data_IF_758597481363
#
_entry.id   IF_758597481363
#
_cell.length_a   1.000
_cell.length_b   1.000
_cell.length_c   1.000
_cell.angle_alpha   90.00
_cell.angle_beta   90.00
_cell.angle_gamma   90.00
#
_symmetry.space_group_name_H-M   'P 1'
#
loop_
_entity.id
_entity.type
_entity.pdbx_description
1 polymer ?
#
# COMPACT_ATOMS: atom_id res chain seq x y z
N UNK A 1 -13.83 -31.15 -1.20
CA UNK A 1 -14.13 -30.16 -0.20
C UNK A 1 -13.11 -28.93 -0.61
N UNK A 2 -14.14 -27.81 -1.51
CA UNK A 2 -13.17 -26.54 -2.17
C UNK A 2 -12.62 -26.00 -0.85
N UNK A 3 -11.40 -25.74 -0.37
CA UNK A 3 -10.89 -25.12 0.29
C UNK A 3 -11.13 -23.35 0.20
N UNK A 4 -12.04 -22.64 1.43
CA UNK A 4 -11.94 -21.45 0.86
C UNK A 4 -10.88 -20.32 0.49
N UNK A 5 -10.66 -19.92 -0.44
CA UNK A 5 -10.66 -18.90 -1.34
C UNK A 5 -9.70 -18.05 -0.18
N UNK A 6 -8.64 -18.57 -0.22
CA UNK A 6 -7.27 -17.44 0.68
C UNK A 6 -7.55 -15.89 0.05
N UNK A 7 -8.18 -14.88 0.22
CA UNK A 7 -8.26 -13.78 -0.25
C UNK A 7 -6.61 -13.24 -0.37
N UNK A 8 -6.48 -13.27 -1.36
CA UNK A 8 -4.52 -12.92 -1.58
C UNK A 8 -4.84 -11.47 -0.72
N UNK A 9 -4.33 -11.19 0.48
CA UNK A 9 -4.39 -9.94 0.94
C UNK A 9 -3.13 -9.46 0.43
N UNK A 10 -3.10 -8.38 -0.45
CA UNK A 10 -1.83 -7.56 -0.47
C UNK A 10 -0.54 -7.81 0.43
N UNK A 11 0.08 -8.21 0.62
CA UNK A 11 1.25 -7.72 1.74
C UNK A 11 1.25 -6.29 2.19
N UNK A 12 0.57 -5.02 1.55
CA UNK A 12 0.09 -4.10 1.91
C UNK A 12 -1.22 -3.81 2.45
N UNK A 13 -1.98 -5.05 2.64
CA UNK A 13 -3.27 -4.69 3.67
C UNK A 13 -3.06 -5.43 4.72
N UNK A 14 -1.94 -6.10 4.59
CA UNK A 14 -1.15 -6.70 6.13
C UNK A 14 -0.76 -4.99 7.09
N UNK A 15 -0.03 -4.54 6.12
CA UNK A 15 0.92 -3.38 6.42
C UNK A 15 0.00 -2.01 7.12
N UNK A 16 -1.21 -2.07 6.89
CA UNK A 16 -2.69 -0.90 7.25
C UNK A 16 -2.66 -0.90 9.01
N UNK A 17 -1.24 -1.46 9.31
CA UNK A 17 -1.45 -0.69 11.12
C UNK A 17 -0.85 0.04 11.11
N UNK A 18 -1.82 1.49 11.56
CA UNK A 18 -1.23 2.39 11.90
C UNK A 18 -0.57 2.46 13.00
N UNK A 19 0.95 3.06 12.74
CA UNK A 19 1.32 2.62 13.69
C UNK A 19 0.72 3.99 15.10
N UNK A 20 -0.06 4.94 14.91
CA UNK A 20 -1.12 5.24 15.95
C UNK A 20 -1.82 4.56 16.41
N UNK A 21 -2.30 3.36 16.40
CA UNK A 21 -3.00 2.75 16.98
C UNK A 21 -2.58 1.82 17.90
N UNK A 22 -1.15 1.38 17.80
CA UNK A 22 -0.62 0.94 18.49
C UNK A 22 0.34 1.41 19.34
N UNK A 23 0.32 2.87 19.31
CA UNK A 23 1.00 3.57 20.36
C UNK A 23 -0.57 4.70 21.08
N UNK A 24 -1.34 4.50 20.64
CA UNK A 24 -3.02 4.82 21.41
C UNK A 24 -3.39 3.70 22.12
N UNK A 25 -3.15 2.50 21.87
CA UNK A 25 -3.29 1.02 22.06
C UNK A 25 -2.42 1.06 23.46
N UNK A 26 -1.04 0.94 23.24
CA UNK A 26 0.24 1.01 24.16
C UNK A 26 -0.08 2.27 25.13
N UNK A 27 -0.65 3.52 25.38
CA UNK A 27 -0.60 4.02 25.63
C UNK A 27 -2.08 3.82 27.25
N UNK A 28 -3.04 3.49 25.96
CA UNK A 28 -4.22 3.07 27.04
C UNK A 28 -3.96 1.45 28.04
N UNK A 29 -3.32 0.95 27.65
CA UNK A 29 -2.12 -0.60 28.49
C UNK A 29 -1.54 0.23 29.88
N UNK A 30 -0.43 1.12 29.47
CA UNK A 30 0.03 1.80 30.40
C UNK A 30 -1.00 2.48 31.23
N UNK A 31 -1.68 2.88 30.88
CA UNK A 31 -2.80 3.74 32.05
C UNK A 31 -3.48 2.69 33.11
N UNK A 32 -4.24 1.70 32.16
CA UNK A 32 -4.45 0.57 32.63
C UNK A 32 -3.64 -0.49 34.13
N UNK A 33 -2.55 -0.46 33.99
CA UNK A 33 -1.23 -0.53 34.56
C UNK A 33 -0.71 0.19 35.79
N UNK A 34 -0.81 1.34 35.34
CA UNK A 34 -0.51 2.31 36.22
C UNK A 34 -1.86 2.45 37.55
N UNK A 35 -3.03 2.73 36.84
CA UNK A 35 -3.81 2.25 37.77
C UNK A 35 -4.11 1.32 38.61
N UNK A 36 -3.76 0.38 38.14
CA UNK A 36 -4.22 -1.04 38.61
C UNK A 36 -2.50 -0.95 40.25
N UNK A 37 -1.39 -0.64 39.76
CA UNK A 37 -0.14 -1.03 39.98
C UNK A 37 -0.31 0.50 41.39
N UNK A 38 -0.92 1.71 41.47
CA UNK A 38 -1.08 2.61 42.63
C UNK A 38 -2.55 2.08 43.13
N UNK A 39 -3.43 1.78 42.99
CA UNK A 39 -4.31 1.02 43.93
C UNK A 39 -3.44 -0.44 44.40
N UNK A 40 -2.70 -0.89 43.91
CA UNK A 40 -1.93 -1.63 44.87
C UNK A 40 -0.95 -1.88 46.00
N UNK A 41 -1.11 -0.07 46.45
CA UNK A 41 -0.19 0.32 47.08
C UNK A 41 -0.89 0.36 48.60
N UNK A 42 -2.05 -0.03 48.57
CA UNK A 42 -3.24 -0.05 49.10
C UNK A 42 -3.77 -1.20 49.69
N UNK A 43 -3.39 -2.12 50.78
CA UNK A 43 -3.87 -3.81 51.21
C UNK A 43 -5.20 -3.78 51.64
N UNK A 44 -5.81 -2.55 51.80
CA UNK A 44 -7.01 -2.58 52.64
C UNK A 44 -8.00 -2.42 51.37
N UNK A 45 -7.78 -2.09 50.27
CA UNK A 45 -8.75 -1.50 49.45
C UNK A 45 -9.25 -2.57 48.75
N UNK A 46 -10.39 -2.77 48.82
CA UNK A 46 -11.26 -4.08 47.52
C UNK A 46 -11.63 -3.59 45.98
N UNK A 47 -11.19 -3.82 45.25
CA UNK A 47 -11.28 -2.77 43.81
C UNK A 47 -12.74 -3.00 43.43
N UNK A 48 -13.56 -4.14 44.07
CA UNK A 48 -14.77 -5.01 43.47
C UNK A 48 -15.65 -3.79 44.14
N UNK A 49 -15.60 -2.95 44.82
CA UNK A 49 -16.32 -2.19 45.44
C UNK A 49 -16.20 -1.07 45.02
N UNK A 50 -14.69 -0.20 44.06
CA UNK A 50 -14.80 1.08 43.91
C UNK A 50 -14.86 1.42 42.50
N UNK A 51 -16.33 1.70 42.86
CA UNK A 51 -16.94 2.12 41.13
C UNK A 51 -15.88 2.97 40.47
N UNK A 52 -15.28 4.05 41.01
CA UNK A 52 -14.61 4.95 40.15
C UNK A 52 -13.30 4.37 39.47
N UNK A 53 -13.03 3.53 40.25
CA UNK A 53 -11.63 2.51 39.76
C UNK A 53 -12.30 1.54 38.94
N UNK A 54 -12.71 0.72 38.62
CA UNK A 54 -13.43 -0.04 38.07
C UNK A 54 -14.89 0.90 36.42
N UNK A 55 -14.43 2.01 36.39
CA UNK A 55 -15.07 3.13 35.34
C UNK A 55 -13.71 3.15 35.15
N UNK A 56 -13.13 3.81 35.11
CA UNK A 56 -11.59 4.06 34.49
C UNK A 56 -11.14 2.69 34.06
N UNK A 57 -10.94 1.45 34.53
CA UNK A 57 -10.28 0.73 34.11
C UNK A 57 -11.11 -0.08 32.50
N UNK A 58 -12.65 0.11 32.98
CA UNK A 58 -13.45 0.04 31.89
C UNK A 58 -12.96 0.71 30.41
N UNK A 59 -13.33 2.09 30.83
CA UNK A 59 -12.86 3.27 29.54
C UNK A 59 -11.63 2.92 29.03
N UNK A 60 -10.78 2.13 29.91
CA UNK A 60 -9.12 2.47 29.21
C UNK A 60 -9.23 1.11 28.30
N UNK A 61 -10.05 0.22 28.66
CA UNK A 61 -9.87 -1.39 28.24
C UNK A 61 -10.46 -1.15 26.94
N UNK A 62 -11.84 -0.16 26.99
CA UNK A 62 -12.43 0.06 25.69
C UNK A 62 -11.71 0.82 24.39
N UNK A 63 -10.97 1.84 24.78
CA UNK A 63 -10.29 2.13 24.22
C UNK A 63 -9.50 1.32 23.76
N UNK A 64 -8.58 0.36 24.20
CA UNK A 64 -7.62 -0.80 23.89
C UNK A 64 -8.19 -1.51 23.25
N UNK A 65 -9.32 -1.86 22.95
CA UNK A 65 -9.85 -2.85 22.27
C UNK A 65 -10.48 -2.47 20.99
N UNK A 66 -10.67 -0.91 20.60
CA UNK A 66 -10.33 -0.85 19.48
C UNK A 66 -9.29 -0.49 18.47
N UNK A 67 -8.10 -0.59 19.11
CA UNK A 67 -6.78 -1.21 18.16
C UNK A 67 -6.07 -2.36 18.35
N UNK A 68 -7.06 -3.21 18.40
CA UNK A 68 -6.83 -4.65 18.80
C UNK A 68 -7.49 -5.97 17.41
N UNK A 69 -8.22 -5.00 16.81
CA UNK A 69 -8.80 -5.35 15.24
C UNK A 69 -7.78 -6.19 14.73
N UNK A 70 -6.47 -6.18 14.47
CA UNK A 70 -5.36 -7.07 13.80
C UNK A 70 -4.67 -7.89 15.04
N UNK A 71 -4.65 -7.91 15.98
CA UNK A 71 -4.46 -9.10 16.83
C UNK A 71 -5.70 -9.44 18.01
N UNK A 72 -5.36 -11.13 17.27
CA UNK A 72 -6.75 -11.64 17.82
C UNK A 72 -6.50 -11.99 19.45
N UNK A 73 -4.99 -12.13 19.57
CA UNK A 73 -4.55 -12.95 20.63
C UNK A 73 -5.07 -12.31 21.69
N UNK A 74 -4.60 -11.00 21.46
CA UNK A 74 -4.60 -9.65 22.40
C UNK A 74 -5.77 -9.27 22.54
N UNK A 75 -6.88 -9.24 21.77
CA UNK A 75 -8.28 -9.01 21.43
C UNK A 75 -9.07 -9.84 22.39
N UNK A 76 -8.34 -10.94 22.25
CA UNK A 76 -9.09 -12.26 22.99
C UNK A 76 -9.02 -12.05 24.41
N UNK A 77 -7.53 -11.73 24.87
CA UNK A 77 -7.19 -11.34 26.59
C UNK A 77 -8.24 -10.01 27.14
N UNK A 78 -8.05 -8.91 25.76
CA UNK A 78 -8.92 -7.53 26.24
C UNK A 78 -10.47 -7.52 26.31
N UNK A 79 -10.92 -8.92 25.71
CA UNK A 79 -12.00 -8.92 26.03
C UNK A 79 -12.24 -9.81 27.40
N UNK A 80 -11.58 -10.68 27.89
CA UNK A 80 -11.39 -11.36 28.95
C UNK A 80 -11.73 -10.29 30.10
N UNK A 81 -11.05 -9.45 29.70
CA UNK A 81 -10.29 -8.11 31.18
C UNK A 81 -11.83 -7.73 30.63
N UNK A 82 -12.40 -6.98 30.11
CA UNK A 82 -13.56 -6.44 29.91
C UNK A 82 -14.88 -7.48 30.70
N UNK A 83 -14.76 -8.16 30.69
CA UNK A 83 -15.59 -9.69 31.25
C UNK A 83 -15.86 -9.29 32.44
N UNK A 84 -14.76 -9.21 32.80
CA UNK A 84 -14.53 -9.16 34.39
C UNK A 84 -14.90 -7.87 34.97
N UNK A 85 -14.38 -6.78 34.67
CA UNK A 85 -14.69 -5.43 34.75
C UNK A 85 -16.22 -5.32 34.51
N UNK A 86 -16.98 -5.80 33.59
CA UNK A 86 -18.41 -5.61 33.15
C UNK A 86 -19.07 -6.22 34.52
N UNK A 87 -19.05 -7.49 34.74
CA UNK A 87 -19.33 -8.33 35.90
C UNK A 87 -18.26 -8.18 36.90
N UNK A 88 -19.03 -7.37 37.91
CA UNK A 88 -17.75 -7.50 39.23
C UNK A 88 -18.40 -8.82 40.11
N UNK A 89 -19.61 -9.46 39.89
CA UNK A 89 -19.69 -10.56 40.75
C UNK A 89 -18.84 -11.98 39.99
N UNK A 90 -18.60 -12.13 38.55
CA UNK A 90 -17.41 -12.60 38.30
C UNK A 90 -15.77 -12.76 39.28
N UNK A 91 -15.82 -11.67 39.84
CA UNK A 91 -14.52 -11.39 40.64
C UNK A 91 -15.12 -12.00 41.82
N UNK A 92 -16.04 -11.78 42.79
CA UNK A 92 -16.58 -12.14 43.84
C UNK A 92 -15.70 -13.43 44.61
N UNK A 93 -15.12 -14.42 43.52
CA UNK A 93 -14.53 -15.82 44.06
C UNK A 93 -13.08 -15.67 44.43
N UNK A 94 -12.64 -14.35 43.53
CA UNK A 94 -10.92 -13.80 43.74
C UNK A 94 -10.75 -13.47 45.07
N UNK A 95 -9.57 -14.32 45.66
CA UNK A 95 -9.38 -14.49 46.82
C UNK A 95 -7.45 -13.10 47.25
N UNK A 96 -7.52 -12.74 45.90
CA UNK A 96 -6.96 -11.59 45.89
C UNK A 96 -6.73 -10.86 44.47
N UNK A 97 -8.19 -10.18 44.19
CA UNK A 97 -8.57 -9.42 43.45
C UNK A 97 -7.46 -8.57 42.47
N UNK A 98 -6.69 -7.68 42.94
CA UNK A 98 -5.61 -7.35 42.31
C UNK A 98 -4.45 -7.99 41.11
N UNK A 99 -4.44 -8.81 42.40
CA UNK A 99 -3.14 -9.69 42.04
C UNK A 99 -3.91 -10.47 40.39
N UNK A 100 -5.17 -11.10 40.52
CA UNK A 100 -5.76 -11.20 39.38
C UNK A 100 -5.87 -10.72 38.05
N UNK A 101 -6.35 -8.99 38.37
CA UNK A 101 -6.33 -7.95 37.77
C UNK A 101 -4.50 -7.70 37.22
N UNK A 102 -3.76 -7.76 37.96
CA UNK A 102 -2.27 -7.76 37.54
C UNK A 102 -1.61 -8.92 36.63
N UNK A 103 -2.21 -9.84 36.72
CA UNK A 103 -2.32 -11.33 35.70
C UNK A 103 -3.09 -11.24 34.48
N UNK A 104 -3.93 -10.76 34.75
CA UNK A 104 -4.67 -10.15 33.24
C UNK A 104 -4.17 -9.22 32.21
N UNK A 105 -3.89 -8.35 32.53
CA UNK A 105 -3.04 -7.16 32.12
C UNK A 105 -1.57 -7.50 31.48
N UNK A 106 -0.88 -8.38 32.47
CA UNK A 106 0.74 -8.99 32.27
C UNK A 106 0.26 -10.10 30.78
N UNK A 107 -0.73 -10.67 30.51
CA UNK A 107 -1.18 -11.49 29.84
C UNK A 107 -1.80 -10.57 28.78
N UNK A 108 -2.12 -10.07 28.66
CA UNK A 108 -2.38 -8.66 27.37
C UNK A 108 -1.14 -8.17 27.18
N UNK A 109 -0.30 -7.52 27.81
CA UNK A 109 1.10 -7.38 27.24
C UNK A 109 2.00 -8.36 26.78
N UNK A 110 1.70 -9.67 27.08
CA UNK A 110 2.86 -10.36 26.61
C UNK A 110 2.44 -10.86 25.46
N UNK A 111 0.90 -11.31 24.86
CA UNK A 111 0.28 -11.62 23.63
C UNK A 111 0.80 -10.17 22.78
N UNK A 112 0.37 -9.02 23.17
CA UNK A 112 0.50 -7.79 22.28
C UNK A 112 2.29 -8.07 22.17
N UNK A 113 2.87 -8.19 22.69
CA UNK A 113 4.45 -7.76 22.58
C UNK A 113 4.50 -9.29 21.54
N UNK A 114 4.07 -10.88 21.77
CA UNK A 114 4.46 -11.62 20.74
C UNK A 114 3.82 -11.56 19.52
N UNK A 115 2.37 -11.02 19.58
CA UNK A 115 1.80 -10.69 18.00
C UNK A 115 2.40 -9.45 17.66
N UNK A 116 3.09 -8.14 18.14
CA UNK A 116 3.90 -7.33 17.32
C UNK A 116 5.25 -7.76 16.83
N UNK A 117 6.36 -8.75 17.94
CA UNK A 117 7.25 -9.45 17.42
C UNK A 117 7.26 -10.54 16.37
N UNK A 118 6.01 -10.69 15.75
CA UNK A 118 5.99 -11.37 14.90
C UNK A 118 5.35 -10.66 13.28
N UNK A 119 5.03 -9.00 13.69
CA UNK A 119 4.98 -8.45 12.75
C UNK A 119 6.43 -7.50 12.13
N UNK A 120 6.32 -7.03 10.78
CA UNK A 120 7.04 -6.43 10.36
C UNK A 120 6.52 -5.38 9.74
N UNK A 121 7.34 -3.76 10.53
CA UNK A 121 6.86 -2.64 10.41
C UNK A 121 7.84 -1.41 9.30
N UNK A 122 7.04 -1.17 8.63
CA UNK A 122 8.23 -0.03 7.55
C UNK A 122 7.48 1.64 8.17
N UNK A 123 9.12 2.29 8.09
CA UNK A 123 8.19 3.54 8.34
C UNK A 123 8.42 4.20 7.28
N UNK A 124 7.88 4.60 6.93
CA UNK A 124 7.45 5.54 5.58
C UNK A 124 8.06 7.00 5.70
N UNK A 125 8.70 7.87 5.13
CA UNK A 125 9.03 8.79 5.35
C UNK A 125 7.71 10.13 4.85
N UNK A 126 7.66 11.15 5.49
CA UNK A 126 6.45 12.02 5.29
C UNK A 126 6.10 11.98 3.28
N UNK A 127 7.00 12.30 2.53
CA UNK A 127 7.26 12.80 1.21
C UNK A 127 6.84 11.34 0.45
N UNK A 128 7.16 10.13 1.03
CA UNK A 128 6.37 8.88 0.52
C UNK A 128 5.14 8.31 1.16
N UNK A 129 4.40 8.75 2.12
CA UNK A 129 3.23 8.78 2.65
C UNK A 129 2.64 8.52 1.27
N UNK A 130 2.27 9.90 0.53
CA UNK A 130 1.26 9.93 -0.47
C UNK A 130 0.95 8.87 -1.44
N UNK A 131 2.75 8.53 -1.70
CA UNK A 131 2.57 7.69 -2.37
C UNK A 131 1.99 6.11 -2.19
N UNK A 132 2.06 6.03 -1.11
CA UNK A 132 1.23 5.15 -0.44
C UNK A 132 -0.26 4.78 -0.15
N UNK A 133 -0.34 5.87 0.16
CA UNK A 133 -1.95 6.66 1.06
C UNK A 133 -2.84 6.99 -0.08
N UNK A 134 -2.37 8.18 -0.75
CA UNK A 134 -3.15 7.75 -2.15
C UNK A 134 -2.53 7.58 -3.57
N UNK A 135 -2.51 6.61 -3.85
CA UNK A 135 -1.71 6.23 -4.98
C UNK A 135 -2.24 6.58 -6.36
N UNK A 136 -3.81 7.18 -6.37
CA UNK A 136 -4.32 7.32 -7.54
C UNK A 136 -4.32 9.11 -6.97
N UNK A 137 -3.42 9.64 -6.94
CA UNK A 137 -3.96 11.13 -6.46
C UNK A 137 -3.76 12.34 -7.75
N UNK A 138 -2.52 11.81 -9.04
CA UNK A 138 -2.21 12.88 -9.82
C UNK A 138 -2.79 11.76 -10.87
N UNK A 139 -3.50 10.23 -11.30
CA UNK A 139 -3.86 9.53 -11.91
C UNK A 139 -5.24 10.13 -12.58
N UNK A 140 -6.05 10.21 -11.42
CA UNK A 140 -7.51 10.18 -11.73
C UNK A 140 -8.35 10.52 -13.12
N UNK A 141 -8.09 11.33 -13.84
CA UNK A 141 -8.28 11.42 -15.40
C UNK A 141 -7.55 10.64 -16.21
N UNK A 142 -6.30 10.07 -16.09
CA UNK A 142 -6.19 9.30 -17.04
C UNK A 142 -6.67 7.66 -16.76
N UNK A 143 -6.96 7.47 -15.56
CA UNK A 143 -7.83 6.00 -15.09
C UNK A 143 -9.33 6.10 -15.41
N UNK A 144 -9.48 7.48 -15.91
CA UNK A 144 -11.45 6.86 -16.10
C UNK A 144 -10.77 6.64 -17.83
N UNK A 145 -9.94 7.17 -18.19
CA UNK A 145 -9.72 6.77 -20.02
C UNK A 145 -9.09 5.50 -20.22
N UNK A 146 -8.06 5.29 -19.23
CA UNK A 146 -7.39 3.93 -19.15
C UNK A 146 -7.74 3.12 -18.04
N UNK A 147 -8.65 2.78 -17.94
CA UNK A 147 -9.03 2.00 -16.39
C UNK A 147 -8.34 0.52 -16.46
N UNK A 148 -7.98 0.34 -17.26
CA UNK A 148 -6.95 -1.56 -17.27
C UNK A 148 -5.56 -1.00 -16.69
N UNK A 149 -5.21 0.25 -16.27
CA UNK A 149 -3.90 0.47 -15.92
C UNK A 149 -4.11 0.90 -14.54
N UNK A 150 -5.28 0.51 -13.98
CA UNK A 150 -5.00 0.78 -12.40
C UNK A 150 -4.60 0.39 -11.26
N UNK A 151 -4.55 -1.00 -11.41
CA UNK A 151 -3.60 -2.02 -10.71
C UNK A 151 -1.83 -1.91 -10.67
N UNK A 152 -1.54 -1.81 -11.82
CA UNK A 152 -0.12 -0.89 -12.26
C UNK A 152 0.13 0.34 -11.82
N UNK A 153 -1.10 1.42 -11.59
CA UNK A 153 -0.28 2.44 -11.01
C UNK A 153 -0.54 2.28 -9.44
N UNK A 154 -1.38 1.74 -9.11
CA UNK A 154 -1.42 1.35 -6.94
C UNK A 154 0.02 0.50 -7.05
N UNK A 155 0.22 -0.29 -7.59
CA UNK A 155 1.26 -1.11 -7.41
C UNK A 155 2.71 0.43 -7.77
N UNK A 156 2.59 0.47 -8.66
CA UNK A 156 4.12 1.50 -8.94
C UNK A 156 4.15 2.53 -7.93
N UNK A 157 3.38 3.45 -7.47
CA UNK A 157 3.02 4.34 -6.46
C UNK A 157 3.70 3.29 -4.91
N UNK A 158 2.98 2.25 -4.50
CA UNK A 158 3.42 1.51 -3.29
C UNK A 158 4.47 0.92 -3.48
N UNK A 159 5.17 0.63 -4.38
CA UNK A 159 6.27 0.05 -4.33
C UNK A 159 7.38 0.93 -4.88
N UNK A 160 7.34 2.23 -5.30
CA UNK A 160 7.82 3.48 -4.91
C UNK A 160 8.19 3.73 -3.59
N UNK A 161 7.04 3.92 -2.91
CA UNK A 161 6.89 4.50 -1.27
C UNK A 161 7.67 3.14 -0.66
N UNK A 162 7.50 1.93 -0.63
CA UNK A 162 8.58 0.91 -0.09
C UNK A 162 9.96 0.66 -0.73
N UNK A 163 10.76 1.79 -1.68
CA UNK A 163 12.09 1.60 -1.82
C UNK A 163 12.09 0.82 -2.91
N UNK A 164 11.34 0.27 -3.41
CA UNK A 164 11.14 -1.33 -4.34
C UNK A 164 11.19 -0.70 -5.72
N UNK A 165 12.07 0.40 -5.97
CA UNK A 165 12.28 0.71 -7.25
C UNK A 165 12.36 0.03 -8.96
N UNK A 166 13.08 -0.95 -8.64
CA UNK A 166 12.95 -1.70 -9.82
C UNK A 166 11.18 -2.34 -10.23
N UNK A 167 10.59 -2.73 -9.09
CA UNK A 167 8.98 -3.57 -8.99
C UNK A 167 8.36 -2.04 -9.75
N UNK A 168 8.56 -0.86 -9.11
CA UNK A 168 7.91 0.30 -9.40
C UNK A 168 8.67 0.81 -10.39
N UNK A 169 9.24 0.72 -11.24
CA UNK A 169 9.80 0.96 -12.66
C UNK A 169 9.42 -0.65 -13.44
N UNK A 170 9.00 -1.60 -12.91
CA UNK A 170 8.15 -2.64 -14.01
C UNK A 170 6.96 -2.32 -14.13
N UNK A 171 6.65 -1.96 -12.78
CA UNK A 171 4.76 -1.34 -13.23
C UNK A 171 4.33 -0.21 -14.03
N UNK A 172 5.45 1.16 -14.24
CA UNK A 172 5.60 1.78 -15.03
C UNK A 172 5.49 1.29 -16.39
N UNK A 173 6.35 0.40 -16.77
CA UNK A 173 6.52 0.22 -18.08
C UNK A 173 5.43 -0.50 -18.43
N UNK A 174 4.45 -1.24 -17.43
CA UNK A 174 2.73 -1.46 -17.98
C UNK A 174 2.43 -0.51 -18.11
N UNK A 175 2.06 0.21 -17.23
CA UNK A 175 1.15 1.16 -17.59
C UNK A 175 1.23 1.86 -19.03
N UNK A 176 2.85 2.23 -19.48
CA UNK A 176 3.13 2.69 -20.79
C UNK A 176 2.79 1.89 -21.87
N UNK A 177 2.76 0.26 -21.58
CA UNK A 177 2.66 -0.78 -22.63
C UNK A 177 1.28 -0.29 -22.72
N UNK A 178 0.39 -0.23 -21.80
CA UNK A 178 -1.04 -0.20 -22.09
C UNK A 178 -1.70 0.68 -22.75
N UNK A 179 -0.47 2.42 -22.82
CA UNK A 179 -1.04 3.39 -23.33
C UNK A 179 -0.56 3.22 -24.66
N UNK A 180 0.52 2.40 -25.12
CA UNK A 180 0.89 2.18 -26.36
C UNK A 180 -0.10 0.89 -27.36
N UNK A 181 -0.58 0.25 -26.74
CA UNK A 181 -1.53 -0.79 -27.27
C UNK A 181 -2.63 0.21 -27.50
N UNK A 182 -3.26 1.11 -27.07
CA UNK A 182 -4.60 2.21 -27.58
C UNK A 182 -3.78 2.78 -28.59
N UNK A 183 -2.56 3.34 -28.54
CA UNK A 183 -2.26 4.03 -29.38
C UNK A 183 -2.35 2.87 -30.77
N UNK A 184 -1.49 1.81 -30.62
CA UNK A 184 -1.88 0.75 -32.39
C UNK A 184 -3.09 0.67 -32.57
N UNK A 185 -4.18 0.26 -31.81
CA UNK A 185 -5.49 0.11 -32.14
C UNK A 185 -5.91 1.47 -32.66
N UNK A 186 -5.85 2.90 -32.48
CA UNK A 186 -6.08 4.28 -33.18
C UNK A 186 -5.29 4.21 -34.19
N UNK A 187 -3.68 3.94 -34.76
CA UNK A 187 -3.31 3.67 -35.89
C UNK A 187 -3.50 2.65 -36.37
N UNK A 188 -4.16 1.51 -36.20
CA UNK A 188 -4.40 0.31 -37.31
C UNK A 188 -3.74 -0.85 -37.11
N UNK A 189 -3.23 -0.91 -35.97
CA UNK A 189 -2.47 -2.50 -35.66
C UNK A 189 -3.18 -3.30 -35.62
N UNK A 190 -2.80 -4.49 -36.56
CA UNK A 190 -3.67 -5.69 -36.26
C UNK A 190 -3.63 -6.03 -35.26
N UNK A 191 -2.65 -5.92 -34.73
CA UNK A 191 -2.57 -6.72 -33.04
C UNK A 191 -1.20 -6.58 -32.07
N UNK A 192 -1.86 -5.32 -31.47
CA UNK A 192 -1.35 -4.20 -30.80
C UNK A 192 -0.87 -5.09 -29.09
N UNK A 193 -1.48 -5.89 -28.71
CA UNK A 193 -1.32 -6.59 -27.72
C UNK A 193 -0.03 -7.66 -27.81
N UNK A 194 0.68 -7.79 -28.90
CA UNK A 194 2.03 -8.31 -29.19
C UNK A 194 3.02 -7.20 -28.30
N UNK A 195 2.67 -6.24 -27.63
CA UNK A 195 3.82 -5.53 -27.19
C UNK A 195 3.99 -4.23 -27.76
N UNK A 196 5.35 -3.84 -27.94
CA UNK A 196 5.56 -1.92 -27.79
C UNK A 196 5.82 -2.30 -29.34
N UNK A 197 6.38 -3.35 -29.84
CA UNK A 197 7.23 -3.59 -31.04
C UNK A 197 6.14 -3.34 -32.41
N UNK A 198 5.17 -3.98 -32.34
CA UNK A 198 4.40 -3.30 -33.77
C UNK A 198 3.83 -2.15 -33.48
N UNK A 199 3.56 -1.54 -32.92
CA UNK A 199 2.93 -0.19 -33.02
C UNK A 199 4.37 0.52 -32.93
N UNK A 200 5.25 0.92 -32.54
CA UNK A 200 6.53 1.51 -32.40
C UNK A 200 7.02 1.51 -34.01
N UNK A 201 7.05 0.19 -34.76
CA UNK A 201 7.29 -0.33 -36.15
C UNK A 201 6.00 0.34 -36.55
N UNK A 202 5.04 0.23 -36.93
CA UNK A 202 3.97 1.10 -37.46
C UNK A 202 4.14 2.80 -37.30
N UNK A 203 3.95 3.34 -36.08
CA UNK A 203 4.24 4.80 -35.88
C UNK A 203 5.64 4.85 -36.50
N UNK A 204 6.64 4.43 -36.60
CA UNK A 204 8.02 4.94 -37.34
C UNK A 204 7.98 4.79 -38.52
N UNK A 205 6.54 3.97 -39.30
CA UNK A 205 6.54 3.48 -40.53
C UNK A 205 5.72 5.21 -40.80
N UNK A 206 4.52 5.16 -40.41
CA UNK A 206 3.74 6.73 -40.34
C UNK A 206 4.58 7.66 -40.49
N UNK A 207 5.82 8.03 -39.74
CA UNK A 207 6.59 9.37 -39.58
C UNK A 207 7.49 9.17 -41.65
N UNK A 208 7.55 8.56 -41.51
CA UNK A 208 8.72 8.18 -42.26
C UNK A 208 8.09 8.36 -43.70
N UNK A 209 6.35 7.68 -43.74
CA UNK A 209 5.55 8.08 -45.39
C UNK A 209 5.18 9.52 -45.21
N UNK A 210 5.09 10.28 -43.78
CA UNK A 210 5.20 11.72 -44.08
C UNK A 210 3.57 11.93 -44.27
N UNK A 211 3.46 13.22 -43.80
CA UNK A 211 2.09 13.80 -43.51
C UNK A 211 0.88 13.96 -44.81
N UNK A 212 1.51 13.59 -46.31
CA UNK A 212 0.85 13.67 -47.62
C UNK A 212 0.53 12.48 -47.62
N UNK A 213 0.73 11.45 -47.03
CA UNK A 213 0.42 9.95 -47.37
C UNK A 213 -0.24 9.47 -45.88
N UNK A 214 -0.85 10.08 -44.92
CA UNK A 214 -1.57 9.80 -44.20
C UNK A 214 -2.71 9.41 -44.32
N UNK A 215 -3.72 8.42 -44.06
CA UNK A 215 -4.96 8.43 -44.02
C UNK A 215 -5.78 9.70 -43.47
N UNK A 216 -6.56 10.27 -44.09
CA UNK A 216 -7.60 11.74 -43.82
C UNK A 216 -7.78 11.31 -42.06
N UNK A 217 -8.41 10.15 -41.47
CA UNK A 217 -8.52 10.09 -39.92
C UNK A 217 -7.57 10.20 -39.29
N UNK A 218 -5.95 10.43 -39.82
CA UNK A 218 -4.90 10.58 -38.93
C UNK A 218 -4.23 11.83 -39.64
N UNK A 219 -4.79 12.69 -40.11
CA UNK A 219 -3.92 13.42 -41.03
C UNK A 219 -3.91 15.05 -40.15
N UNK A 220 -5.05 15.36 -39.19
CA UNK A 220 -4.88 16.47 -38.49
C UNK A 220 -4.35 15.83 -36.91
N UNK A 221 -3.90 14.74 -36.97
CA UNK A 221 -2.97 14.13 -35.56
C UNK A 221 -1.73 14.21 -36.07
N UNK A 222 -0.99 14.42 -37.02
CA UNK A 222 0.54 14.13 -37.57
C UNK A 222 1.15 14.77 -36.90
N UNK A 223 1.42 15.70 -36.06
CA UNK A 223 2.21 16.36 -34.85
C UNK A 223 2.01 15.61 -33.50
N UNK A 224 0.86 15.23 -32.97
CA UNK A 224 0.88 14.40 -32.25
C UNK A 224 1.39 12.74 -32.31
N UNK A 225 1.55 12.24 -33.50
CA UNK A 225 2.07 10.71 -33.55
C UNK A 225 3.43 11.17 -33.97
N UNK A 226 3.88 12.25 -34.69
CA UNK A 226 5.06 12.38 -34.05
C UNK A 226 5.87 12.55 -32.69
N UNK A 227 5.29 13.20 -31.53
CA UNK A 227 5.67 13.48 -30.36
C UNK A 227 5.59 12.15 -29.76
N UNK A 228 4.60 11.03 -30.05
CA UNK A 228 4.21 9.82 -29.37
C UNK A 228 5.58 8.79 -30.12
N UNK A 229 5.98 8.96 -30.89
CA UNK A 229 6.64 8.17 -31.55
C UNK A 229 8.44 8.55 -30.86
N UNK A 230 8.64 9.73 -30.75
CA UNK A 230 9.68 10.37 -29.73
C UNK A 230 9.95 9.61 -28.85
N UNK A 231 8.49 9.87 -27.74
CA UNK A 231 8.09 9.40 -26.36
C UNK A 231 8.47 8.17 -26.29
N UNK A 232 8.11 7.21 -26.96
CA UNK A 232 8.01 5.70 -27.11
C UNK A 232 9.62 4.93 -27.71
N UNK A 233 10.04 5.60 -28.40
CA UNK A 233 11.62 5.79 -29.27
C UNK A 233 12.22 5.92 -27.39
N UNK A 234 12.11 6.96 -26.87
CA UNK A 234 12.83 7.13 -25.68
C UNK A 234 12.44 6.00 -24.89
N UNK A 235 11.21 5.87 -24.15
CA UNK A 235 10.90 4.83 -22.99
C UNK A 235 11.80 3.27 -23.52
N UNK A 236 11.52 2.67 -24.54
CA UNK A 236 12.01 1.50 -25.02
C UNK A 236 13.49 1.41 -24.62
N UNK A 237 14.21 2.53 -25.61
CA UNK A 237 15.56 2.37 -25.38
C UNK A 237 16.42 2.87 -24.09
N UNK A 238 15.96 3.97 -23.02
CA UNK A 238 16.66 3.88 -21.98
C UNK A 238 15.79 3.18 -21.09
N UNK A 239 14.45 2.38 -20.70
CA UNK A 239 13.98 1.98 -20.06
C UNK A 239 13.60 0.53 -19.91
N UNK A 240 12.88 0.30 -20.84
CA UNK A 240 12.29 -1.25 -20.99
C UNK A 240 13.55 -2.36 -21.24
N UNK A 241 14.35 -2.17 -22.06
CA UNK A 241 15.42 -3.01 -22.30
C UNK A 241 16.26 -2.72 -21.24
N UNK A 242 16.25 -2.33 -20.46
CA UNK A 242 16.90 -2.60 -18.70
C UNK A 242 16.35 -3.53 -17.79
N UNK A 243 14.96 -3.69 -17.87
CA UNK A 243 14.49 -4.06 -17.47
C UNK A 243 14.07 -5.56 -17.85
N UNK A 244 13.68 -5.59 -19.05
CA UNK A 244 13.60 -7.24 -19.92
C UNK A 244 14.34 -8.34 -19.86
N UNK A 245 15.96 -7.57 -19.62
CA UNK A 245 16.96 -8.42 -19.80
C UNK A 245 17.64 -9.01 -18.44
N UNK A 246 17.32 -10.08 -18.19
CA UNK A 246 18.24 -11.00 -16.78
C UNK A 246 19.43 -10.24 -16.47
N UNK A 247 20.57 -10.50 -17.95
CA UNK A 247 21.72 -9.95 -18.47
C UNK A 247 22.40 -8.76 -18.10
N UNK A 248 21.33 -7.90 -18.03
CA UNK A 248 21.13 -6.20 -17.64
C UNK A 248 21.55 -6.63 -16.13
N UNK A 249 21.16 -6.77 -15.57
CA UNK A 249 20.59 -7.05 -13.99
C UNK A 249 22.05 -7.55 -13.25
N UNK A 250 22.49 -8.52 -14.20
CA UNK A 250 23.91 -9.75 -13.63
C UNK A 250 25.05 -8.68 -13.92
N UNK A 251 24.70 -7.53 -14.71
CA UNK A 251 26.41 -6.89 -15.02
C UNK A 251 26.14 -5.76 -14.32
N UNK A 252 25.54 -5.29 -13.84
CA UNK A 252 25.05 -4.14 -13.27
C UNK A 252 25.22 -4.68 -11.26
N UNK A 253 26.17 -3.69 -10.94
CA UNK A 253 26.06 -3.88 -9.28
C UNK A 253 24.55 -4.07 -8.90
N UNK A 254 24.06 -4.89 -8.17
CA UNK A 254 22.61 -4.79 -7.94
C UNK A 254 21.91 -3.83 -7.00
N UNK A 255 22.76 -2.57 -6.90
CA UNK A 255 22.39 -1.45 -6.23
C UNK A 255 22.07 -0.46 -7.14
N UNK A 256 22.60 -0.68 -8.19
CA UNK A 256 22.74 0.62 -9.20
C UNK A 256 21.88 1.00 -10.45
N UNK A 257 20.62 0.33 -10.74
CA UNK A 257 19.72 0.19 -11.81
C UNK A 257 18.83 1.53 -11.22
N UNK A 258 18.21 1.28 -10.42
CA UNK A 258 17.77 2.43 -10.68
C UNK A 258 17.37 3.14 -9.27
N UNK A 259 17.74 4.28 -9.10
CA UNK A 259 17.73 5.14 -7.77
C UNK A 259 16.88 5.88 -8.00
N UNK A 260 16.24 6.04 -6.09
CA UNK A 260 14.78 7.21 -6.29
C UNK A 260 14.43 7.75 -7.34
N UNK A 261 15.81 9.05 -7.45
CA UNK A 261 15.42 10.23 -8.48
C UNK A 261 15.43 9.44 -10.22
N UNK A 262 15.65 8.44 -10.21
CA UNK A 262 15.76 7.48 -11.73
C UNK A 262 13.94 7.42 -12.12
N UNK A 263 14.25 6.67 -10.60
CA UNK A 263 12.58 6.08 -10.16
C UNK A 263 11.41 7.20 -10.47
N UNK A 264 11.51 8.39 -9.91
CA UNK A 264 10.78 9.17 -10.26
C UNK A 264 10.37 9.89 -11.31
N UNK A 265 11.79 10.24 -11.64
CA UNK A 265 12.03 10.87 -13.32
C UNK A 265 10.79 9.62 -14.11
N UNK A 266 10.97 8.17 -14.15
CA UNK A 266 10.49 7.82 -15.06
C UNK A 266 8.77 7.47 -14.50
N UNK A 267 8.13 7.84 -13.69
CA UNK A 267 7.15 7.44 -12.83
C UNK A 267 6.12 8.39 -13.91
N UNK A 268 7.26 9.74 -13.83
CA UNK A 268 6.58 11.17 -14.44
C UNK A 268 6.55 11.37 -15.82
N UNK A 269 7.29 10.52 -16.31
CA UNK A 269 7.81 10.52 -17.82
C UNK A 269 6.36 9.97 -18.28
N UNK A 270 6.13 8.53 -17.80
CA UNK A 270 5.33 7.81 -17.96
C UNK A 270 3.71 8.22 -17.85
N UNK A 271 4.00 8.78 -16.95
CA UNK A 271 2.70 10.22 -16.31
C UNK A 271 2.22 10.86 -17.56
N UNK A 272 3.25 11.71 -18.13
CA UNK A 272 3.55 13.11 -18.90
C UNK A 272 2.50 12.09 -20.19
N UNK A 273 3.06 10.49 -20.65
CA UNK A 273 3.04 10.31 -21.95
C UNK A 273 1.41 9.61 -22.17
N UNK A 274 0.82 9.13 -20.82
CA UNK A 274 -0.66 9.23 -20.73
C UNK A 274 -1.32 10.28 -20.67
N UNK A 275 -0.99 11.46 -20.24
CA UNK A 275 -1.86 12.37 -20.37
C UNK A 275 -2.32 12.94 -21.88
N UNK A 276 -0.49 12.93 -22.60
CA UNK A 276 -1.18 13.01 -24.11
C UNK A 276 -1.70 12.11 -24.92
N UNK A 277 -1.65 11.14 -24.53
CA UNK A 277 -2.56 10.42 -24.95
C UNK A 277 -4.04 10.85 -24.56
N UNK A 278 -4.36 10.81 -23.93
CA UNK A 278 -5.42 11.16 -23.38
C UNK A 278 -6.42 11.95 -23.60
N UNK A 279 -5.36 13.55 -24.02
CA UNK A 279 -5.90 14.55 -24.91
C UNK A 279 -5.47 14.10 -26.19
N UNK A 280 -4.70 13.40 -26.96
CA UNK A 280 -4.56 13.39 -28.56
C UNK A 280 -5.78 12.28 -29.03
N UNK A 281 -5.93 10.82 -28.36
CA UNK A 281 -6.73 10.05 -28.56
C UNK A 281 -8.36 10.69 -28.78
N UNK A 282 -9.03 10.37 -29.72
CA UNK A 282 -10.50 10.46 -29.87
C UNK A 282 -11.51 9.84 -28.84
#
# INVERSE_FOLDING_TARGET
>A
MKLPYAKVVSLLEILRCHAEAYVQGGQSLNMISSLIAEYAKNPSADVRNDQGLLGRLRWHTVELSKHCDQLPMTEKAVRSLLRHLNKPEIMANWTQPIHALQSLIADIQNRLTDELSLGFFFKLSQERKDYFEEPFKDWGDILKRFPDTSVDTEEMNKCFALCRYTAAMYHAMQIAEGGAIELGNYIGVTDPRKGWGPTEKKLRQIIADGHSKLPASLAGNFEFLEQMNREIDSMVLAWRHKLDHAANHLAIAPNAVFTPDIAEHIMKAVRVFMIRLMEGLP
#
